data_IF_030241022689
#
_entry.id   IF_030241022689
#
_cell.length_a   1.000
_cell.length_b   1.000
_cell.length_c   1.000
_cell.angle_alpha   90.00
_cell.angle_beta   90.00
_cell.angle_gamma   90.00
#
_symmetry.space_group_name_H-M   'P 1'
#
loop_
_entity.id
_entity.type
_entity.pdbx_description
1 polymer ?
#
# COMPACT_ATOMS: atom_id res chain seq x y z
N UNK A 1 -4.33 -12.31 14.81
CA UNK A 1 -3.34 -12.06 13.98
C UNK A 1 -2.97 -10.81 13.22
N UNK A 2 -2.03 -10.49 13.27
CA UNK A 2 -1.46 -9.07 12.79
C UNK A 2 -0.79 -9.86 10.75
N UNK A 3 -1.72 -10.09 10.10
CA UNK A 3 -1.33 -10.40 8.70
C UNK A 3 -0.66 -9.44 7.69
N UNK A 4 0.18 -9.85 7.72
CA UNK A 4 1.19 -8.96 6.66
C UNK A 4 1.77 -9.60 5.29
N UNK A 5 1.66 -8.51 4.35
CA UNK A 5 1.77 -9.01 3.08
C UNK A 5 2.62 -7.87 2.29
N UNK A 6 4.05 -9.00 2.21
CA UNK A 6 4.82 -7.95 1.00
C UNK A 6 4.57 -8.13 -0.24
N UNK A 7 4.97 -7.10 -1.13
CA UNK A 7 5.11 -6.71 -2.19
C UNK A 7 5.98 -5.79 -3.00
N UNK A 8 5.64 -6.27 -4.32
CA UNK A 8 6.51 -5.29 -4.70
C UNK A 8 5.72 -4.34 -5.71
N UNK A 9 6.43 -3.24 -5.95
CA UNK A 9 5.41 -1.87 -6.49
C UNK A 9 6.72 -1.41 -7.53
N UNK A 10 6.42 -0.42 -8.60
CA UNK A 10 7.16 0.34 -9.32
C UNK A 10 7.24 1.88 -9.26
N UNK A 11 8.07 2.98 -8.95
CA UNK A 11 8.49 3.98 -8.47
C UNK A 11 9.52 4.63 -9.13
N UNK A 12 9.41 6.13 -10.22
CA UNK A 12 9.63 6.04 -10.60
C UNK A 12 10.92 5.60 -11.50
N UNK A 13 10.61 4.73 -12.45
CA UNK A 13 10.90 3.58 -13.36
C UNK A 13 12.15 2.65 -12.17
N UNK A 14 11.75 2.44 -10.93
CA UNK A 14 12.75 1.85 -10.33
C UNK A 14 11.34 0.51 -9.54
N UNK A 15 12.27 -0.82 -9.39
CA UNK A 15 11.49 -1.63 -8.32
C UNK A 15 12.15 -1.85 -7.17
N UNK A 16 10.60 -1.72 -6.10
CA UNK A 16 11.02 -1.51 -4.83
C UNK A 16 10.04 -2.61 -4.24
N UNK A 17 10.52 -2.57 -2.78
CA UNK A 17 9.61 -3.67 -1.92
C UNK A 17 8.88 -2.85 -0.57
N UNK A 18 7.80 -3.42 -0.30
CA UNK A 18 6.92 -2.64 0.76
C UNK A 18 6.41 -4.15 1.93
N UNK A 19 5.97 -3.96 2.86
CA UNK A 19 4.97 -4.53 3.77
C UNK A 19 4.03 -3.98 3.68
N UNK A 20 3.09 -4.38 3.98
CA UNK A 20 1.38 -3.85 4.42
C UNK A 20 1.01 -4.92 5.59
N UNK A 21 1.56 -4.27 6.75
CA UNK A 21 0.55 -4.37 8.01
C UNK A 21 -0.96 -4.61 8.02
N UNK A 22 -1.77 -5.36 8.58
CA UNK A 22 -3.17 -5.40 8.69
C UNK A 22 -3.80 -4.92 10.15
N UNK A 23 -3.58 -3.79 10.22
CA UNK A 23 -4.68 -3.14 11.45
C UNK A 23 -5.95 -3.17 11.51
N UNK A 24 -6.39 -4.29 11.68
CA UNK A 24 -7.65 -4.72 11.88
C UNK A 24 -8.80 -4.35 13.16
N UNK A 25 -9.83 -3.47 13.14
CA UNK A 25 -10.77 -3.35 13.90
C UNK A 25 -11.98 -2.77 12.82
N UNK A 26 -12.96 -3.18 12.69
CA UNK A 26 -14.53 -3.01 12.46
C UNK A 26 -14.10 -2.71 10.52
N UNK A 27 -15.05 -2.59 10.02
CA UNK A 27 -15.90 -2.88 8.52
C UNK A 27 -14.72 -2.46 7.42
N UNK A 28 -14.17 -1.40 7.96
CA UNK A 28 -13.19 -0.73 6.68
C UNK A 28 -11.75 -1.24 7.19
N UNK A 29 -11.24 -1.90 6.67
CA UNK A 29 -9.46 -2.41 7.02
C UNK A 29 -8.60 -1.37 6.88
N UNK A 30 -7.73 -0.74 7.44
CA UNK A 30 -7.23 0.28 7.29
C UNK A 30 -5.89 -0.42 7.31
N UNK A 31 -4.85 -0.46 6.12
CA UNK A 31 -3.60 -0.91 6.01
C UNK A 31 -2.13 -0.02 6.13
N UNK A 32 -1.64 -0.54 7.35
CA UNK A 32 -0.25 0.53 7.44
C UNK A 32 0.45 -0.26 6.40
N UNK A 33 1.75 0.73 5.37
CA UNK A 33 2.65 0.46 4.84
C UNK A 33 3.73 0.90 5.06
N UNK A 34 4.74 0.16 4.94
CA UNK A 34 6.26 -0.01 5.25
C UNK A 34 6.86 -0.27 4.28
N UNK A 35 7.71 0.80 3.72
CA UNK A 35 8.72 0.84 2.55
C UNK A 35 10.38 -0.01 2.87
N UNK A 36 10.44 -0.54 2.14
CA UNK A 36 11.74 -1.12 2.71
C UNK A 36 13.10 -0.29 1.84
N UNK A 37 12.84 1.01 2.14
CA UNK A 37 13.63 1.90 1.40
C UNK A 37 13.91 2.88 2.62
N UNK A 38 14.56 3.57 3.23
CA UNK A 38 14.65 4.68 4.57
C UNK A 38 14.64 5.83 3.81
N UNK A 39 14.38 6.65 2.35
CA UNK A 39 14.29 7.68 1.97
C UNK A 39 12.72 7.29 1.87
N UNK A 40 12.15 6.42 0.93
CA UNK A 40 10.95 6.75 0.73
C UNK A 40 10.20 6.10 1.55
N UNK A 41 10.39 5.43 2.59
CA UNK A 41 9.54 5.67 3.95
C UNK A 41 9.59 7.16 4.73
N UNK A 42 10.24 7.81 5.02
CA UNK A 42 10.91 8.94 5.40
C UNK A 42 9.73 9.96 4.72
N UNK A 43 9.65 9.77 3.52
CA UNK A 43 8.47 10.12 2.53
C UNK A 43 7.12 10.13 2.79
N UNK A 44 6.84 8.81 3.30
CA UNK A 44 5.00 8.32 3.55
C UNK A 44 5.25 8.42 5.29
N UNK A 45 6.00 9.21 5.91
CA UNK A 45 5.90 9.22 7.43
C UNK A 45 4.94 9.73 7.59
N UNK A 46 3.90 9.13 8.65
CA UNK A 46 2.54 9.74 8.56
C UNK A 46 1.26 9.71 7.80
N UNK A 47 1.40 9.04 6.48
CA UNK A 47 0.82 9.08 5.26
C UNK A 47 0.59 7.54 4.60
N UNK A 48 1.71 6.70 5.50
CA UNK A 48 1.53 5.73 5.22
C UNK A 48 -0.04 4.70 5.58
N UNK A 49 -0.99 5.07 5.29
CA UNK A 49 -1.83 4.14 5.57
C UNK A 49 -3.29 4.49 4.45
N UNK A 50 -3.27 2.77 4.06
CA UNK A 50 -4.23 3.00 3.11
C UNK A 50 -5.45 2.09 3.22
N UNK A 51 -6.56 2.44 2.67
CA UNK A 51 -8.26 1.67 3.26
C UNK A 51 -8.52 0.73 2.34
N UNK A 52 -9.34 -0.04 2.32
CA UNK A 52 -10.00 -0.96 1.61
C UNK A 52 -11.43 -0.98 1.49
N UNK A 53 -11.87 -0.38 0.44
CA UNK A 53 -13.05 -0.12 0.24
C UNK A 53 -13.61 -0.95 -1.27
N UNK A 54 -14.47 -1.76 -1.26
CA UNK A 54 -15.12 -2.70 -2.17
C UNK A 54 -13.84 -3.84 -2.37
N UNK A 55 -13.10 -4.06 -1.72
CA UNK A 55 -12.02 -5.27 -2.32
C UNK A 55 -10.87 -4.97 -2.89
N UNK A 56 -10.97 -2.94 -2.99
CA UNK A 56 -9.80 -3.05 -3.30
C UNK A 56 -9.06 -1.69 -2.66
N UNK A 57 -7.88 -1.54 -2.38
CA UNK A 57 -7.17 -0.38 -1.57
C UNK A 57 -7.19 0.99 -2.57
N UNK A 58 -7.57 1.86 -1.62
CA UNK A 58 -7.69 3.01 -2.09
C UNK A 58 -6.28 4.05 -1.26
N UNK A 59 -5.51 5.41 -1.83
CA UNK A 59 -4.99 6.58 -1.67
C UNK A 59 -5.91 6.79 -0.65
N UNK A 60 -5.27 7.89 0.18
CA UNK A 60 -6.06 8.86 1.37
C UNK A 60 -6.26 9.93 -0.01
N UNK A 61 -7.43 10.93 0.40
CA UNK A 61 -7.61 11.67 -0.93
C UNK A 61 -7.13 13.25 -0.09
N UNK A 62 -6.47 13.21 1.26
CA UNK A 62 -5.96 14.91 1.64
C UNK A 62 -4.65 14.94 1.18
N UNK A 63 -3.74 14.17 0.71
CA UNK A 63 -2.48 14.52 0.06
C UNK A 63 -2.16 15.56 -0.93
N UNK A 64 -1.27 16.98 -0.46
CA UNK A 64 -1.23 18.22 -1.49
C UNK A 64 0.48 17.86 -1.80
N UNK A 65 1.23 17.00 -1.40
CA UNK A 65 2.62 16.80 -1.90
C UNK A 65 2.33 15.63 -3.18
N UNK A 66 2.71 16.10 -4.09
CA UNK A 66 2.60 15.53 -5.73
C UNK A 66 3.33 13.80 -5.57
N UNK A 67 4.53 14.48 -4.92
CA UNK A 67 5.22 13.30 -4.49
C UNK A 67 5.01 12.32 -3.91
N UNK A 68 4.24 12.59 -2.53
CA UNK A 68 4.17 11.44 -1.50
C UNK A 68 2.43 10.72 -2.57
N UNK A 69 1.68 11.67 -3.29
CA UNK A 69 0.92 11.07 -3.83
C UNK A 69 1.26 10.07 -5.19
N UNK A 70 2.23 10.47 -5.74
CA UNK A 70 2.54 9.27 -7.10
C UNK A 70 3.40 8.28 -6.17
N UNK A 71 3.72 8.37 -4.96
CA UNK A 71 4.47 7.47 -4.02
C UNK A 71 3.26 6.36 -3.73
N UNK A 72 2.06 7.23 -3.13
CA UNK A 72 0.76 6.18 -2.99
C UNK A 72 0.10 5.57 -3.63
N UNK A 73 0.29 6.09 -4.66
CA UNK A 73 -0.77 5.25 -6.44
C UNK A 73 0.41 4.55 -6.52
N UNK A 74 1.79 4.19 -6.59
CA UNK A 74 2.10 3.24 -7.03
C UNK A 74 1.81 2.04 -6.14
N UNK A 75 2.26 2.47 -4.76
CA UNK A 75 2.17 1.42 -3.54
C UNK A 75 0.49 0.62 -3.80
N UNK A 76 -0.65 1.68 -4.08
CA UNK A 76 -2.19 0.79 -4.15
C UNK A 76 -1.66 0.28 -5.41
N UNK A 77 -1.22 0.66 -6.64
CA UNK A 77 -1.04 -0.48 -7.79
C UNK A 77 -0.46 -1.48 -7.54
N UNK A 78 0.35 -1.47 -6.53
CA UNK A 78 1.21 -2.55 -6.47
C UNK A 78 0.62 -3.89 -5.45
N UNK A 79 -0.15 -3.34 -4.71
CA UNK A 79 -1.12 -3.90 -3.98
C UNK A 79 -2.47 -4.44 -4.33
N UNK A 80 -2.97 -3.83 -5.33
CA UNK A 80 -3.78 -4.77 -5.70
C UNK A 80 -3.46 -5.33 -7.23
N UNK A 81 -2.34 -5.27 -7.51
CA UNK A 81 -1.86 -5.50 -8.34
C UNK A 81 -1.19 -7.60 -7.61
N UNK A 82 -0.90 -7.50 -6.47
CA UNK A 82 -0.58 -8.71 -5.27
C UNK A 82 -1.72 -8.98 -5.37
N UNK A 83 -2.68 -8.55 -4.80
CA UNK A 83 -3.94 -9.27 -3.97
C UNK A 83 -4.34 -10.04 -5.46
N UNK A 84 -4.66 -9.36 -6.65
CA UNK A 84 -5.03 -10.18 -7.90
C UNK A 84 -4.20 -11.19 -8.07
N UNK A 85 -3.02 -11.76 -7.81
CA UNK A 85 -1.96 -12.45 -8.45
C UNK A 85 -2.01 -13.24 -7.11
N UNK A 86 -2.48 -13.21 -6.07
CA UNK A 86 -2.78 -13.57 -4.84
C UNK A 86 -4.37 -14.77 -4.47
N UNK A 87 -4.85 -13.96 -5.31
CA UNK A 87 -6.55 -13.94 -5.30
C UNK A 87 -6.69 -15.14 -6.51
N UNK A 88 -6.12 -15.26 -7.60
CA UNK A 88 -6.40 -16.16 -8.63
C UNK A 88 -6.00 -17.40 -8.01
N UNK A 89 -5.71 -17.93 -6.79
CA UNK A 89 -5.38 -19.35 -6.46
C UNK A 89 -7.09 -19.92 -5.94
N UNK A 90 -8.05 -19.46 -5.82
CA UNK A 90 -8.81 -19.24 -5.47
C UNK A 90 -10.21 -19.28 -5.87
N UNK A 91 -10.50 -19.75 -7.08
CA UNK A 91 -11.81 -19.60 -7.48
C UNK A 91 -11.49 -20.21 -9.48
#
# INVERSE_FOLDING_TARGET
MTDMLIFGFHYKQKFYQAIANIWKKSTNGLYRITVMNGELERLLFGKNIVSIKEGKFLMDEKEENAEVIQLQQALVIGLNDHQQTTGKLAG
#
